data_IF_435068329067
#
_entry.id   IF_435068329067
#
_cell.length_a   1.000
_cell.length_b   1.000
_cell.length_c   1.000
_cell.angle_alpha   90.00
_cell.angle_beta   90.00
_cell.angle_gamma   90.00
#
_symmetry.space_group_name_H-M   'P 1'
#
loop_
_entity.id
_entity.type
_entity.pdbx_description
1 polymer ?
#
# COMPACT_ATOMS: atom_id res chain seq x y z
N UNK A 1 26.69 -17.38 0.57
CA UNK A 1 25.16 -16.42 0.64
C UNK A 1 24.91 -17.34 2.50
N UNK A 2 24.86 -15.95 3.26
CA UNK A 2 24.83 -16.81 4.46
C UNK A 2 23.28 -17.42 5.07
N UNK A 3 23.62 -18.39 5.81
CA UNK A 3 22.70 -19.03 6.46
C UNK A 3 21.11 -18.04 6.77
N UNK A 4 21.55 -17.18 7.40
CA UNK A 4 20.39 -15.69 8.01
C UNK A 4 19.72 -15.47 6.50
N UNK A 5 19.99 -15.11 5.35
CA UNK A 5 19.78 -15.29 4.08
C UNK A 5 18.60 -15.93 3.64
N UNK A 6 18.68 -17.48 3.88
CA UNK A 6 17.98 -18.67 3.77
C UNK A 6 16.69 -18.56 4.76
N UNK A 7 16.96 -18.23 5.95
CA UNK A 7 16.36 -18.12 6.86
C UNK A 7 14.76 -16.79 6.59
N UNK A 8 15.94 -16.11 6.28
CA UNK A 8 14.71 -14.88 5.82
C UNK A 8 13.74 -14.98 5.45
N UNK A 9 14.21 -15.79 3.48
CA UNK A 9 13.77 -16.26 2.93
C UNK A 9 12.48 -16.71 3.03
N UNK A 10 12.54 -18.19 3.60
CA UNK A 10 11.46 -19.13 3.94
C UNK A 10 10.99 -18.51 5.49
N UNK A 11 10.75 -17.35 6.12
CA UNK A 11 10.27 -16.78 6.89
C UNK A 11 9.31 -15.62 6.27
N UNK A 12 9.62 -15.21 4.85
CA UNK A 12 8.85 -14.23 4.01
C UNK A 12 9.14 -12.69 4.87
N UNK A 13 10.61 -12.84 4.92
CA UNK A 13 11.17 -11.18 6.29
C UNK A 13 12.54 -10.72 4.88
N UNK A 14 12.02 -10.95 3.57
CA UNK A 14 12.70 -10.10 2.80
C UNK A 14 12.18 -8.92 2.21
N UNK A 15 13.06 -7.93 3.11
CA UNK A 15 13.02 -6.42 2.67
C UNK A 15 13.50 -6.35 1.51
N UNK A 16 12.53 -6.90 0.20
CA UNK A 16 12.73 -5.82 -0.88
C UNK A 16 12.64 -4.80 -1.22
N UNK A 17 13.14 -3.59 -2.00
CA UNK A 17 13.36 -2.55 -2.31
C UNK A 17 12.10 -1.70 -1.84
N UNK A 18 12.07 -1.39 -0.42
CA UNK A 18 11.01 -0.87 0.40
C UNK A 18 10.15 0.17 -0.57
N UNK A 19 9.32 -0.17 -1.60
CA UNK A 19 8.45 0.59 -1.56
C UNK A 19 6.77 0.94 -0.85
N UNK A 20 7.47 0.84 0.27
CA UNK A 20 6.49 1.16 0.92
C UNK A 20 7.32 1.89 2.36
N UNK A 21 6.27 2.94 2.94
CA UNK A 21 6.94 3.64 3.86
C UNK A 21 7.24 2.90 4.86
N UNK A 22 7.98 3.38 6.16
CA UNK A 22 8.38 2.76 7.21
C UNK A 22 7.41 3.15 8.25
N UNK A 23 7.03 2.27 8.97
CA UNK A 23 5.55 2.89 10.64
C UNK A 23 6.06 3.96 11.02
N UNK A 24 7.49 4.66 11.10
CA UNK A 24 7.91 5.37 11.42
C UNK A 24 7.49 6.99 10.79
N UNK A 25 7.95 6.34 9.12
CA UNK A 25 7.46 7.62 8.50
C UNK A 25 5.95 8.07 8.14
N UNK A 26 5.20 6.80 8.19
CA UNK A 26 3.76 6.91 8.29
C UNK A 26 3.48 7.87 9.62
N UNK A 27 3.65 7.34 10.41
CA UNK A 27 3.95 8.33 12.35
C UNK A 27 3.63 9.95 12.11
N UNK A 28 4.93 9.81 11.65
CA UNK A 28 5.66 11.22 11.38
C UNK A 28 5.39 12.27 10.57
N UNK A 29 4.47 11.57 9.27
CA UNK A 29 3.44 11.94 8.36
C UNK A 29 1.95 12.17 8.96
N UNK A 30 1.66 11.72 10.47
CA UNK A 30 0.34 11.59 10.63
C UNK A 30 -0.46 11.48 10.09
N UNK A 31 -0.10 10.07 9.13
CA UNK A 31 -1.20 9.29 8.73
C UNK A 31 -2.64 8.82 9.80
N UNK A 32 -3.67 9.33 8.96
CA UNK A 32 -4.69 8.22 9.47
C UNK A 32 -4.22 6.61 9.70
N UNK A 33 -4.59 5.96 10.65
CA UNK A 33 -5.40 4.21 10.36
C UNK A 33 -5.49 4.01 9.25
N UNK A 34 -6.53 4.00 8.53
CA UNK A 34 -6.89 3.76 7.30
C UNK A 34 -6.38 3.73 6.32
N UNK A 35 -5.16 4.52 6.14
CA UNK A 35 -4.55 5.25 4.85
C UNK A 35 -2.98 4.53 5.21
N UNK A 36 -2.41 3.93 6.24
CA UNK A 36 -1.70 3.28 6.31
C UNK A 36 -1.57 2.00 5.90
N UNK A 37 -1.46 1.99 4.50
CA UNK A 37 -1.55 0.52 3.53
C UNK A 37 -0.23 0.82 3.01
N UNK A 38 -0.49 -0.17 2.17
CA UNK A 38 1.26 -0.32 1.04
C UNK A 38 1.26 1.08 0.16
N UNK A 39 0.52 1.60 0.01
CA UNK A 39 0.25 2.54 -0.71
C UNK A 39 0.33 4.08 -0.42
N UNK A 40 0.98 4.18 1.24
CA UNK A 40 1.16 5.08 1.65
C UNK A 40 2.96 5.90 1.61
N UNK A 41 3.59 5.03 1.03
CA UNK A 41 4.30 5.77 -0.09
C UNK A 41 4.00 6.85 -1.19
N UNK A 42 3.30 6.78 -1.20
CA UNK A 42 3.08 7.62 -2.67
C UNK A 42 1.71 8.75 -2.05
N UNK A 43 1.34 8.77 -0.61
CA UNK A 43 0.57 9.50 -0.08
C UNK A 43 0.81 10.62 0.63
N UNK A 44 2.59 9.76 1.08
CA UNK A 44 3.24 11.40 1.82
C UNK A 44 3.46 12.18 0.97
N UNK A 45 4.07 11.86 -0.06
CA UNK A 45 4.45 13.12 -1.28
C UNK A 45 3.31 13.77 -1.41
N UNK A 46 2.21 12.86 -1.96
CA UNK A 46 1.03 13.70 -2.99
C UNK A 46 0.46 14.69 -1.32
N UNK A 47 0.25 14.61 -0.21
CA UNK A 47 -0.01 15.53 0.83
C UNK A 47 0.76 16.68 0.92
N UNK A 48 1.89 16.46 0.78
CA UNK A 48 3.19 17.80 0.48
C UNK A 48 3.10 18.23 -0.53
N UNK A 49 2.60 17.99 -1.57
CA UNK A 49 2.90 18.81 -2.65
C UNK A 49 1.14 19.38 -2.53
N UNK A 50 -0.09 18.63 -2.03
CA UNK A 50 -1.29 19.61 -1.57
C UNK A 50 -0.93 20.67 -1.18
N UNK A 51 -0.12 20.14 0.45
CA UNK A 51 -0.10 21.41 1.32
C UNK A 51 0.77 23.12 0.78
N UNK A 52 1.57 22.67 -0.37
CA UNK A 52 2.82 23.46 -0.73
C UNK A 52 1.74 24.09 -1.72
N UNK A 53 1.06 23.55 -2.75
CA UNK A 53 0.28 23.97 -3.37
C UNK A 53 -1.25 25.02 -3.52
N UNK A 54 -1.50 24.88 -1.95
CA UNK A 54 -2.81 25.08 -1.33
C UNK A 54 -3.86 24.45 -1.71
N UNK A 55 -4.19 23.07 -1.94
CA UNK A 55 -5.05 21.99 -2.32
C UNK A 55 -5.39 22.48 -3.72
N UNK A 56 -4.60 23.03 -4.71
CA UNK A 56 -5.40 23.38 -6.11
C UNK A 56 -5.54 22.59 -6.93
N UNK A 57 -6.62 21.72 -7.29
CA UNK A 57 -6.43 20.65 -8.28
C UNK A 57 -5.83 20.24 -9.15
N UNK A 58 -5.22 21.07 -10.07
CA UNK A 58 -4.52 20.73 -11.09
C UNK A 58 -3.18 20.89 -11.06
N UNK A 59 -2.26 21.12 -9.65
CA UNK A 59 -1.20 20.87 -9.52
C UNK A 59 -0.60 19.60 -9.09
N UNK A 60 -1.35 18.64 -8.48
CA UNK A 60 -0.55 17.25 -7.74
C UNK A 60 -1.07 16.10 -8.59
N UNK A 61 -1.52 16.30 -9.69
CA UNK A 61 -2.33 15.07 -11.05
C UNK A 61 -1.45 14.09 -10.84
N UNK A 62 0.03 14.35 -11.46
CA UNK A 62 0.56 12.86 -11.66
C UNK A 62 0.97 12.14 -10.27
N UNK A 63 0.82 12.75 -8.73
CA UNK A 63 1.09 12.10 -7.59
C UNK A 63 -0.32 11.47 -7.30
N UNK A 64 -1.16 12.39 -7.28
CA UNK A 64 -2.72 11.40 -6.78
C UNK A 64 -2.76 10.93 -8.01
N UNK A 65 -2.69 10.74 -9.34
CA UNK A 65 -2.96 9.25 -10.14
C UNK A 65 -2.17 8.28 -9.89
N UNK A 66 -1.17 8.59 -9.43
CA UNK A 66 -0.13 7.76 -9.24
C UNK A 66 -0.11 6.72 -8.02
N UNK A 67 -1.24 7.34 -7.07
CA UNK A 67 -1.58 6.94 -5.45
C UNK A 67 -2.97 6.28 -5.64
N UNK A 68 -3.97 6.88 -6.71
CA UNK A 68 -5.42 6.30 -7.10
C UNK A 68 -4.72 4.79 -7.52
N UNK A 69 -4.04 4.98 -8.48
CA UNK A 69 -3.62 3.65 -9.62
C UNK A 69 -3.11 2.13 -8.44
N UNK A 70 -1.87 2.82 -7.45
CA UNK A 70 -2.13 1.69 -6.34
C UNK A 70 -3.13 1.54 -5.69
N UNK A 71 -3.54 2.17 -5.27
CA UNK A 71 -4.79 1.99 -4.93
C UNK A 71 -5.56 0.95 -5.23
N UNK A 72 -6.23 0.82 -6.78
CA UNK A 72 -7.17 0.20 -7.23
C UNK A 72 -6.38 -1.08 -7.65
N UNK A 73 -4.96 -1.63 -8.24
CA UNK A 73 -4.14 -2.49 -8.15
C UNK A 73 -4.30 -3.28 -6.98
N UNK A 74 -4.03 -2.78 -5.74
CA UNK A 74 -4.40 -3.41 -4.35
C UNK A 74 -5.94 -3.84 -3.80
N UNK A 75 -6.48 -3.12 -4.99
CA UNK A 75 -8.23 -3.72 -4.51
C UNK A 75 -8.10 -4.62 -5.37
N UNK A 76 -7.71 -4.71 -6.22
CA UNK A 76 -7.60 -5.77 -7.36
C UNK A 76 -7.84 -7.46 -6.94
N UNK A 77 -6.11 -6.97 -6.02
CA UNK A 77 -5.25 -8.45 -5.11
C UNK A 77 -6.54 -8.60 -4.29
N UNK A 78 -7.08 -7.52 -3.21
CA UNK A 78 -8.33 -8.51 -2.22
C UNK A 78 -9.07 -8.90 -3.00
N UNK A 79 -9.84 -8.25 -3.99
CA UNK A 79 -11.12 -9.27 -5.05
C UNK A 79 -10.79 -10.55 -5.06
N UNK A 80 -9.29 -10.46 -6.47
CA UNK A 80 -9.03 -12.11 -6.38
C UNK A 80 -9.05 -12.68 -5.03
N UNK A 81 -7.87 -12.23 -4.24
CA UNK A 81 -8.05 -13.17 -2.86
C UNK A 81 -9.38 -13.58 -2.57
N UNK A 82 -10.43 -13.09 -2.25
CA UNK A 82 -12.01 -13.17 -1.81
C UNK A 82 -12.67 -14.13 -2.53
N UNK A 83 -12.63 -13.35 -3.81
CA UNK A 83 -12.87 -14.90 -4.52
C UNK A 83 -11.91 -16.45 -4.31
N UNK A 84 -11.22 -16.52 -4.28
CA UNK A 84 -9.83 -17.60 -4.05
C UNK A 84 -11.03 -18.35 -2.37
N UNK A 85 -10.85 -17.20 -1.64
CA UNK A 85 -11.74 -17.79 -0.64
C UNK A 85 -13.03 -18.03 -0.83
N UNK A 86 -13.80 -17.86 -1.51
CA UNK A 86 -15.60 -18.00 -2.24
C UNK A 86 -15.58 -19.55 -2.58
N UNK A 87 -14.16 -19.68 -3.25
CA UNK A 87 -14.51 -20.65 -4.09
C UNK A 87 -13.83 -22.27 -2.97
N UNK A 88 -12.91 -21.60 -2.18
CA UNK A 88 -12.71 -22.80 -0.84
C UNK A 88 -13.78 -23.28 0.00
N UNK A 89 -15.13 -22.00 0.19
CA UNK A 89 -16.30 -21.80 0.78
C UNK A 89 -17.44 -22.58 -0.23
N UNK A 90 -17.34 -23.04 -1.41
CA UNK A 90 -18.05 -23.92 -1.89
C UNK A 90 -19.55 -22.63 -2.44
N UNK A 91 -18.94 -21.73 -2.90
CA UNK A 91 -19.46 -20.20 -3.10
C UNK A 91 -20.31 -19.62 -2.28
N UNK A 92 -20.01 -20.06 -1.21
CA UNK A 92 -21.07 -19.40 0.18
C UNK A 92 -20.49 -17.89 0.38
N UNK A 93 -21.31 -17.28 0.71
CA UNK A 93 -21.18 -15.78 0.62
C UNK A 93 -20.98 -15.63 2.43
N UNK A 94 -19.52 -15.09 2.52
CA UNK A 94 -18.89 -14.67 3.77
C UNK A 94 -19.96 -14.33 4.86
N UNK A 95 -21.05 -13.30 4.91
CA UNK A 95 -22.16 -12.56 5.37
C UNK A 95 -22.72 -13.11 6.31
#
# INVERSE_FOLDING_TARGET
>A
MAITETIKHAVGLEAGPSTTASREEMSDARLPIPYRDTCAHLLIPLNRCRHNEYYLPWKCENERHSYEKCQYEEFKKRVAKMDELRAAKGGERSN
#
